data_IF_073147835696
#
_entry.id   IF_073147835696
#
_cell.length_a   1.000
_cell.length_b   1.000
_cell.length_c   1.000
_cell.angle_alpha   90.00
_cell.angle_beta   90.00
_cell.angle_gamma   90.00
#
_symmetry.space_group_name_H-M   'P 1'
#
loop_
_entity.id
_entity.type
_entity.pdbx_description
1 polymer ?
#
# COMPACT_ATOMS: atom_id res chain seq x y z
N UNK A 1 24.37 9.00 42.11
CA UNK A 1 23.98 9.98 40.75
C UNK A 1 23.15 9.12 39.68
N UNK A 2 22.12 9.09 39.95
CA UNK A 2 21.16 8.53 39.16
C UNK A 2 20.53 8.76 37.86
N UNK A 3 21.70 8.29 37.05
CA UNK A 3 21.54 8.57 35.08
C UNK A 3 20.00 8.59 34.95
N UNK A 4 19.20 9.87 34.78
CA UNK A 4 17.85 9.84 34.36
C UNK A 4 18.14 9.67 32.46
N UNK A 5 17.57 8.14 32.08
CA UNK A 5 17.02 7.90 30.89
C UNK A 5 15.85 8.77 30.75
N UNK A 6 16.17 9.72 29.80
CA UNK A 6 15.23 10.57 29.30
C UNK A 6 14.55 9.73 28.24
N UNK A 7 13.14 9.20 29.01
CA UNK A 7 11.88 8.52 28.30
C UNK A 7 11.92 9.55 27.26
N UNK A 8 12.30 9.49 25.98
CA UNK A 8 11.80 9.50 24.63
C UNK A 8 10.77 9.27 24.31
N UNK A 9 10.01 9.99 24.50
CA UNK A 9 8.15 9.84 24.26
C UNK A 9 7.96 8.98 23.09
N UNK A 10 7.17 8.71 22.19
CA UNK A 10 7.18 7.55 20.89
C UNK A 10 7.79 8.94 19.94
N UNK A 11 8.71 8.47 19.07
CA UNK A 11 8.74 8.96 18.25
C UNK A 11 7.85 9.43 16.95
N UNK A 12 7.82 10.80 16.51
CA UNK A 12 6.71 11.29 16.15
C UNK A 12 7.12 10.28 14.65
N UNK A 13 6.73 9.86 14.15
CA UNK A 13 6.38 9.06 12.81
C UNK A 13 5.86 10.23 12.13
N UNK A 14 6.83 11.15 11.01
CA UNK A 14 6.04 11.94 9.68
C UNK A 14 6.05 10.85 8.30
N UNK A 15 4.91 10.84 8.12
CA UNK A 15 4.59 10.39 6.57
C UNK A 15 4.74 11.51 5.33
N UNK A 16 5.80 10.97 4.59
CA UNK A 16 6.25 11.75 3.46
C UNK A 16 4.86 11.46 2.18
N UNK A 17 4.79 12.68 1.50
CA UNK A 17 4.93 12.09 -0.20
C UNK A 17 6.07 12.00 -0.14
N UNK A 18 5.98 10.66 -1.24
CA UNK A 18 6.76 9.41 -1.63
C UNK A 18 7.78 10.36 -2.99
N UNK A 19 7.52 11.39 -3.21
CA UNK A 19 8.55 12.48 -4.23
C UNK A 19 9.34 13.11 -3.54
N UNK A 20 9.14 13.74 -1.64
CA UNK A 20 9.88 14.57 -0.96
C UNK A 20 10.15 13.50 -0.36
N UNK A 21 10.60 12.20 -0.22
CA UNK A 21 11.81 11.31 -0.02
C UNK A 21 12.51 11.55 -0.47
N UNK A 22 13.97 11.72 0.62
CA UNK A 22 15.31 11.60 -0.08
C UNK A 22 15.92 10.13 -0.69
N UNK A 23 16.62 10.41 -1.34
CA UNK A 23 17.08 8.51 -1.76
C UNK A 23 17.67 7.90 -0.77
N UNK A 24 17.94 7.95 0.38
CA UNK A 24 17.97 7.01 1.88
C UNK A 24 17.13 6.71 2.23
N UNK A 25 16.15 7.83 2.46
CA UNK A 25 14.42 7.36 2.75
C UNK A 25 13.84 6.28 2.30
N UNK A 26 14.00 6.50 0.47
CA UNK A 26 13.41 5.90 -0.11
C UNK A 26 14.06 4.29 -0.72
N UNK A 27 15.46 3.88 -0.11
CA UNK A 27 15.91 3.09 -0.96
C UNK A 27 15.78 2.66 1.33
N UNK A 28 15.79 2.70 2.44
CA UNK A 28 15.27 1.96 3.62
C UNK A 28 14.11 1.54 3.54
N UNK A 29 12.95 2.41 3.04
CA UNK A 29 11.41 2.09 2.99
C UNK A 29 11.83 0.72 2.29
N UNK A 30 12.35 0.62 0.74
CA UNK A 30 12.50 -0.23 -0.30
C UNK A 30 12.83 -1.45 0.51
N UNK A 31 14.00 -1.52 1.29
CA UNK A 31 14.76 -2.69 1.69
C UNK A 31 13.96 -3.47 2.78
N UNK A 32 13.31 -2.46 3.60
CA UNK A 32 12.25 -2.92 4.80
C UNK A 32 10.59 -3.78 4.13
N UNK A 33 10.45 -3.09 3.22
CA UNK A 33 9.34 -3.73 2.35
C UNK A 33 9.32 -5.18 2.49
N UNK A 34 10.91 -5.30 1.28
CA UNK A 34 11.35 -6.44 0.96
C UNK A 34 11.75 -7.68 1.79
N UNK A 35 12.24 -7.15 2.83
CA UNK A 35 12.00 -8.33 4.22
C UNK A 35 10.90 -8.61 4.96
N UNK A 36 10.27 -7.58 5.13
CA UNK A 36 8.28 -7.88 5.49
C UNK A 36 7.77 -8.18 4.53
N UNK A 37 7.81 -8.23 3.13
CA UNK A 37 7.40 -9.17 2.20
C UNK A 37 7.84 -10.77 2.23
N UNK A 38 8.93 -11.22 2.30
CA UNK A 38 9.65 -12.48 2.62
C UNK A 38 8.89 -13.28 3.95
N UNK A 39 7.98 -11.73 4.65
CA UNK A 39 8.16 -12.53 6.27
C UNK A 39 7.00 -13.53 6.53
N UNK A 40 6.76 -13.97 7.53
CA UNK A 40 5.02 -14.44 7.99
C UNK A 40 4.38 -13.30 8.31
N UNK A 41 5.26 -12.88 8.37
CA UNK A 41 4.12 -11.52 9.02
C UNK A 41 2.93 -10.89 8.25
N UNK A 42 4.06 -10.18 7.05
CA UNK A 42 3.50 -9.93 5.40
C UNK A 42 2.37 -11.11 4.91
N UNK A 43 2.34 -12.68 4.89
CA UNK A 43 1.56 -13.21 5.15
C UNK A 43 0.23 -13.09 5.96
N UNK A 44 0.54 -13.06 7.30
CA UNK A 44 -0.32 -12.52 8.36
C UNK A 44 -1.64 -11.21 7.96
N UNK A 45 -0.82 -10.02 7.43
CA UNK A 45 -1.81 -8.99 7.31
C UNK A 45 -2.20 -8.60 5.89
N UNK A 46 -1.52 -9.37 4.78
CA UNK A 46 -2.43 -9.97 3.25
C UNK A 46 -3.57 -10.82 3.59
N UNK A 47 -3.23 -11.87 4.29
CA UNK A 47 -4.82 -12.76 4.76
C UNK A 47 -5.91 -11.92 5.69
N UNK A 48 -5.35 -11.02 6.38
CA UNK A 48 -6.47 -10.38 7.10
C UNK A 48 -7.28 -9.25 6.15
N UNK A 49 -6.68 -9.16 5.17
CA UNK A 49 -7.26 -7.67 4.10
C UNK A 49 -8.31 -8.73 2.99
N UNK A 50 -7.18 -10.03 2.64
CA UNK A 50 -8.20 -10.98 1.53
C UNK A 50 -8.92 -11.97 2.24
N UNK A 51 -9.21 -11.98 3.41
CA UNK A 51 -10.02 -13.10 4.50
C UNK A 51 -11.24 -13.12 3.36
N UNK A 52 -11.67 -14.40 3.11
CA UNK A 52 -13.39 -15.01 2.79
C UNK A 52 -14.61 -14.63 4.18
N UNK A 53 -13.53 -14.38 4.98
CA UNK A 53 -14.64 -14.32 6.23
C UNK A 53 -15.31 -12.75 5.90
N UNK A 54 -16.62 -13.72 5.51
CA UNK A 54 -17.55 -11.92 5.44
C UNK A 54 -17.84 -10.54 6.67
N UNK A 55 -17.93 -11.60 7.56
CA UNK A 55 -17.63 -10.12 8.86
C UNK A 55 -16.17 -9.11 8.87
N UNK A 56 -14.61 -10.25 8.26
CA UNK A 56 -13.51 -8.65 8.18
C UNK A 56 -13.72 -8.28 7.04
N UNK A 57 -14.29 -8.53 5.67
CA UNK A 57 -15.01 -7.74 4.77
C UNK A 57 -15.98 -6.99 4.93
N UNK A 58 -16.67 -6.99 5.65
CA UNK A 58 -17.91 -6.07 6.12
C UNK A 58 -17.08 -5.27 6.88
N UNK A 59 -16.13 -5.57 7.45
CA UNK A 59 -15.57 -4.35 8.43
C UNK A 59 -14.87 -3.50 7.88
N UNK A 60 -14.03 -3.75 6.89
CA UNK A 60 -12.79 -3.50 6.09
C UNK A 60 -13.76 -2.82 4.99
N UNK A 61 -14.33 -3.15 4.25
CA UNK A 61 -14.97 -2.79 3.27
C UNK A 61 -16.56 -2.24 3.68
N UNK A 62 -16.64 -1.59 4.80
CA UNK A 62 -18.17 -1.02 5.26
C UNK A 62 -18.40 0.30 4.54
N UNK A 63 -19.31 0.58 4.04
CA UNK A 63 -19.78 1.84 3.57
C UNK A 63 -21.19 2.34 4.43
N UNK A 64 -21.96 3.18 3.81
CA UNK A 64 -23.20 4.03 4.32
C UNK A 64 -24.01 2.77 4.50
N UNK A 65 -24.45 1.94 3.63
CA UNK A 65 -25.23 0.89 3.43
C UNK A 65 -25.58 0.06 4.38
N UNK A 66 -24.25 -0.84 4.99
CA UNK A 66 -23.82 -1.23 6.09
C UNK A 66 -24.08 -0.63 7.53
N UNK A 67 -24.06 0.89 7.63
CA UNK A 67 -24.04 1.86 9.00
C UNK A 67 -22.77 1.23 10.07
N UNK A 68 -21.74 0.79 9.58
CA UNK A 68 -20.84 0.50 10.49
C UNK A 68 -19.39 1.49 10.11
N UNK A 69 -19.74 1.72 9.22
CA UNK A 69 -18.45 3.20 9.25
C UNK A 69 -16.87 3.13 9.28
N UNK A 70 -16.65 1.69 9.33
CA UNK A 70 -15.30 1.29 9.70
C UNK A 70 -14.17 1.37 8.94
N UNK A 71 -14.44 1.64 7.53
CA UNK A 71 -14.13 1.26 6.29
C UNK A 71 -12.49 2.66 6.76
N UNK A 72 -12.52 3.82 6.88
CA UNK A 72 -11.67 4.78 7.77
C UNK A 72 -10.31 4.13 8.97
N UNK A 73 -11.22 3.92 10.17
CA UNK A 73 -10.48 3.21 11.30
C UNK A 73 -9.88 2.07 10.89
N UNK A 74 -10.74 1.37 9.89
CA UNK A 74 -9.71 -0.33 9.96
C UNK A 74 -8.86 -0.05 9.37
N UNK A 75 -8.95 0.96 7.76
CA UNK A 75 -7.37 0.96 6.71
C UNK A 75 -6.45 1.60 7.57
N UNK A 76 -6.83 2.68 8.49
CA UNK A 76 -5.60 3.53 9.54
C UNK A 76 -5.19 2.31 10.70
N UNK A 77 -5.72 1.57 11.22
CA UNK A 77 -4.94 0.41 11.99
C UNK A 77 -4.78 -0.66 10.90
N UNK A 78 -5.13 -1.34 10.06
CA UNK A 78 -3.98 -2.22 9.33
C UNK A 78 -2.82 -1.29 8.96
N UNK A 79 -2.81 -0.13 8.07
CA UNK A 79 -1.45 0.51 7.97
C UNK A 79 -0.44 0.68 8.71
N UNK A 80 -0.92 1.28 10.20
CA UNK A 80 -0.38 1.30 11.20
C UNK A 80 0.26 -0.02 11.89
N UNK A 81 -0.57 -1.56 11.83
CA UNK A 81 0.26 -2.38 11.95
C UNK A 81 1.37 -2.96 10.92
N UNK A 82 1.17 -2.49 9.84
CA UNK A 82 2.37 -2.80 8.99
C UNK A 82 3.13 -1.79 8.94
N UNK A 83 3.16 -0.42 9.05
CA UNK A 83 4.28 0.27 9.53
C UNK A 83 4.72 0.14 10.99
N UNK A 84 4.00 -0.76 11.82
CA UNK A 84 4.83 -1.28 13.45
C UNK A 84 5.90 -2.19 12.56
N UNK A 85 5.50 -3.39 11.67
CA UNK A 85 5.96 -4.31 11.43
C UNK A 85 7.36 -3.58 10.91
N UNK A 86 7.34 -2.62 9.98
CA UNK A 86 8.56 -2.12 9.27
C UNK A 86 9.64 -1.12 10.21
N UNK A 87 9.30 -0.68 11.51
CA UNK A 87 9.54 -0.21 12.25
C UNK A 87 10.22 -0.92 12.73
N UNK A 88 9.97 -2.68 13.20
CA UNK A 88 10.76 -3.35 14.07
C UNK A 88 12.02 -3.96 12.97
N UNK A 89 11.85 -3.48 12.04
CA UNK A 89 13.38 -3.34 10.81
C UNK A 89 14.04 -1.98 10.86
N UNK A 90 13.20 -1.07 10.85
CA UNK A 90 13.86 0.38 10.64
C UNK A 90 13.02 1.36 11.47
N UNK A 91 13.44 1.46 13.22
CA UNK A 91 12.67 2.41 13.71
C UNK A 91 12.09 3.94 13.14
N UNK A 92 12.79 4.73 12.23
CA UNK A 92 12.84 5.59 11.18
C UNK A 92 11.88 5.54 10.19
N UNK A 93 10.99 4.74 10.37
CA UNK A 93 10.40 4.23 8.73
C UNK A 93 9.32 4.59 9.14
N UNK A 94 8.33 4.96 7.78
CA UNK A 94 6.93 6.05 7.27
C UNK A 94 6.91 5.32 6.43
N UNK A 95 5.52 5.04 6.75
CA UNK A 95 4.97 4.25 4.99
C UNK A 95 4.28 5.81 4.41
N UNK A 96 4.95 6.15 2.98
CA UNK A 96 4.94 7.07 1.85
C UNK A 96 3.23 7.22 1.78
N UNK A 97 3.39 8.62 1.32
CA UNK A 97 1.39 8.62 0.81
C UNK A 97 2.00 8.89 -0.80
N UNK A 98 1.08 8.64 -1.84
CA UNK A 98 1.24 9.47 -3.16
C UNK A 98 -0.13 10.55 -3.29
N UNK A 99 0.27 11.32 -3.55
CA UNK A 99 -0.75 12.61 -3.78
C UNK A 99 -1.11 12.08 -5.16
N UNK A 100 -1.95 11.16 -5.62
CA UNK A 100 -2.04 10.78 -6.92
C UNK A 100 -2.78 12.40 -7.63
N UNK A 101 -3.59 13.44 -6.69
CA UNK A 101 -4.32 14.19 -7.24
C UNK A 101 -2.92 15.34 -8.45
N UNK A 102 -1.90 15.27 -8.31
CA UNK A 102 -0.63 15.68 -9.17
C UNK A 102 -0.33 14.63 -10.37
N UNK A 103 -0.66 13.71 -10.41
CA UNK A 103 -0.56 12.35 -11.24
C UNK A 103 -2.26 12.47 -12.25
N UNK A 104 -3.68 12.91 -11.52
CA UNK A 104 -4.60 12.32 -11.93
C UNK A 104 -5.11 12.63 -13.39
N UNK A 105 -4.32 13.45 -14.30
CA UNK A 105 -4.99 13.67 -15.65
C UNK A 105 -4.08 12.30 -16.10
N UNK A 106 -3.29 11.83 -16.40
CA UNK A 106 -1.89 10.80 -16.51
C UNK A 106 -1.41 9.61 -15.37
N UNK A 107 -2.34 9.35 -14.74
CA UNK A 107 -1.57 8.30 -13.41
C UNK A 107 -0.49 7.53 -14.27
N UNK A 108 -0.10 6.65 -15.29
CA UNK A 108 0.63 5.89 -16.23
C UNK A 108 2.00 6.67 -16.53
N UNK A 109 2.02 8.30 -16.22
CA UNK A 109 3.19 8.77 -16.65
C UNK A 109 3.82 9.54 -15.20
N UNK A 110 2.71 8.78 -14.13
CA UNK A 110 3.45 9.51 -12.54
C UNK A 110 5.31 8.88 -12.51
N UNK A 111 6.07 9.56 -11.69
CA UNK A 111 7.15 8.82 -11.29
C UNK A 111 7.06 7.87 -10.31
N UNK A 112 5.47 7.83 -9.83
CA UNK A 112 5.35 7.05 -8.53
C UNK A 112 5.12 5.70 -9.69
N UNK A 113 4.59 5.72 -10.63
CA UNK A 113 4.76 4.56 -11.02
C UNK A 113 5.14 4.76 -12.38
N UNK A 114 6.44 4.34 -11.67
CA UNK A 114 8.15 3.88 -12.97
C UNK A 114 8.78 3.30 -11.78
N UNK A 115 9.81 3.09 -12.73
CA UNK A 115 10.83 2.42 -12.07
C UNK A 115 11.92 3.13 -11.15
N UNK A 116 11.45 4.40 -11.04
CA UNK A 116 11.93 5.30 -9.67
C UNK A 116 11.14 4.52 -8.30
N UNK A 117 10.00 4.26 -8.18
CA UNK A 117 9.33 3.88 -7.51
C UNK A 117 8.81 2.66 -7.32
N UNK A 118 7.53 2.51 -7.78
CA UNK A 118 6.69 1.25 -7.68
C UNK A 118 6.73 0.60 -8.89
N UNK A 119 7.81 1.11 -9.87
CA UNK A 119 7.25 0.00 -11.54
C UNK A 119 6.52 0.80 -12.16
N UNK A 120 6.76 0.38 -13.61
CA UNK A 120 6.03 0.86 -14.49
C UNK A 120 4.18 0.32 -14.69
N UNK A 121 3.70 0.46 -15.40
CA UNK A 121 2.04 -0.63 -16.21
C UNK A 121 2.95 -2.02 -16.25
N UNK A 122 1.91 -3.45 -16.08
CA UNK A 122 2.09 -4.37 -17.08
C UNK A 122 2.77 -4.36 -18.27
N UNK A 123 3.60 -5.32 -18.94
CA UNK A 123 3.47 -6.03 -19.96
C UNK A 123 3.00 -7.03 -20.16
N UNK A 124 1.53 -6.57 -21.33
CA UNK A 124 0.68 -7.74 -22.17
C UNK A 124 1.69 -8.95 -22.54
N UNK A 125 2.86 -8.39 -23.21
CA UNK A 125 3.73 -9.78 -23.88
C UNK A 125 4.09 -10.63 -22.56
N UNK A 126 3.92 -10.12 -21.49
CA UNK A 126 4.86 -10.84 -19.96
C UNK A 126 3.61 -10.96 -19.27
N UNK A 127 2.47 -10.95 -19.71
CA UNK A 127 1.41 -11.62 -18.62
C UNK A 127 1.05 -10.35 -18.03
N UNK A 128 1.38 -9.17 -18.50
CA UNK A 128 0.73 -8.28 -16.88
C UNK A 128 1.86 -7.85 -16.11
N UNK A 129 2.91 -8.28 -16.17
CA UNK A 129 4.28 -8.23 -15.35
C UNK A 129 4.72 -6.82 -15.16
N UNK A 130 5.23 -6.09 -13.79
CA UNK A 130 5.98 -5.14 -13.86
C UNK A 130 7.10 -5.75 -14.59
N UNK A 131 7.67 -4.81 -15.50
CA UNK A 131 8.97 -5.12 -16.08
C UNK A 131 10.19 -4.02 -16.14
N UNK A 132 10.18 -3.82 -14.61
CA UNK A 132 11.22 -2.82 -14.03
C UNK A 132 10.60 -2.05 -12.57
N UNK A 133 12.05 -1.33 -12.35
CA UNK A 133 11.88 -0.73 -10.82
C UNK A 133 12.22 -1.49 -9.81
N UNK A 134 12.69 -1.07 -8.76
CA UNK A 134 12.56 -2.14 -7.34
C UNK A 134 11.93 -2.87 -6.92
N UNK A 135 10.86 -3.52 -7.38
CA UNK A 135 10.37 -4.50 -7.05
C UNK A 135 9.61 -5.60 -8.00
N UNK A 136 10.21 -5.27 -9.14
CA UNK A 136 10.22 -6.16 -10.40
C UNK A 136 10.67 -7.39 -9.65
N UNK A 137 11.76 -7.75 -9.05
CA UNK A 137 12.09 -9.01 -8.86
C UNK A 137 10.99 -9.36 -7.70
N UNK A 138 10.50 -8.75 -7.03
CA UNK A 138 9.02 -9.46 -6.05
C UNK A 138 8.21 -10.74 -6.55
N UNK A 139 8.99 -11.54 -6.25
CA UNK A 139 7.96 -12.92 -6.66
C UNK A 139 6.94 -12.91 -5.77
N UNK A 140 5.85 -12.91 -6.04
CA UNK A 140 4.85 -13.93 -4.55
C UNK A 140 5.51 -14.63 -4.12
N UNK A 141 5.95 -15.00 -2.97
CA UNK A 141 6.75 -15.65 -2.58
C UNK A 141 5.91 -17.42 -2.63
N UNK A 142 6.09 -17.88 -4.03
CA UNK A 142 5.57 -19.16 -3.86
C UNK A 142 6.49 -20.41 -3.20
N UNK A 143 6.31 -20.05 -1.96
CA UNK A 143 7.05 -21.05 -1.10
C UNK A 143 5.43 -22.38 -1.35
N UNK A 144 5.64 -23.17 -2.22
CA UNK A 144 4.62 -24.24 -2.98
C UNK A 144 3.96 -24.67 -2.16
N UNK A 145 3.77 -23.93 -1.27
CA UNK A 145 3.04 -24.75 0.27
C UNK A 145 1.61 -23.46 0.60
N UNK A 146 1.44 -22.72 0.15
CA UNK A 146 0.63 -21.71 0.21
C UNK A 146 -0.89 -22.19 -0.67
N UNK A 147 -0.67 -22.12 -1.91
CA UNK A 147 -1.43 -22.46 -3.30
C UNK A 147 -1.54 -24.03 -3.46
N UNK A 148 -1.72 -24.59 -2.43
CA UNK A 148 -2.00 -26.22 -2.26
C UNK A 148 -3.95 -26.08 -2.83
N UNK A 149 -4.41 -25.38 -3.74
CA UNK A 149 -5.42 -25.23 -4.00
C UNK A 149 -5.60 -23.96 -4.84
N UNK A 150 -4.67 -24.01 -6.00
CA UNK A 150 -5.22 -23.14 -6.83
C UNK A 150 -4.68 -24.08 -8.22
N UNK A 151 -6.12 -24.06 -8.61
CA UNK A 151 -5.68 -25.29 -9.74
C UNK A 151 -5.31 -24.51 -11.43
N UNK A 152 -4.62 -23.19 -11.36
CA UNK A 152 -4.10 -22.26 -12.31
C UNK A 152 -3.09 -21.53 -12.11
N UNK A 153 -2.50 -22.51 -11.13
CA UNK A 153 -0.95 -22.20 -10.83
C UNK A 153 0.00 -22.84 -11.74
N UNK A 154 -0.21 -23.88 -12.39
CA UNK A 154 0.69 -24.48 -13.32
C UNK A 154 1.25 -23.44 -13.85
N UNK A 155 1.93 -22.89 -14.23
CA UNK A 155 2.42 -21.91 -15.01
C UNK A 155 2.09 -20.35 -14.97
N UNK A 156 1.84 -19.88 -13.54
CA UNK A 156 1.48 -18.62 -13.19
C UNK A 156 2.54 -17.72 -13.00
N UNK A 157 3.01 -16.75 -13.83
CA UNK A 157 3.93 -15.76 -13.38
C UNK A 157 3.88 -15.18 -11.70
N UNK A 158 4.75 -15.25 -11.43
CA UNK A 158 4.96 -15.27 -10.03
C UNK A 158 5.51 -13.89 -9.52
N UNK A 159 5.21 -12.88 -10.69
CA UNK A 159 5.49 -11.22 -10.74
C UNK A 159 4.40 -10.53 -10.07
N UNK A 160 4.43 -9.45 -9.81
CA UNK A 160 3.91 -7.96 -9.75
C UNK A 160 3.06 -7.73 -10.63
N UNK A 161 1.74 -7.80 -10.90
CA UNK A 161 0.88 -7.73 -12.24
C UNK A 161 0.64 -6.48 -11.90
N UNK A 162 0.50 -5.37 -13.20
CA UNK A 162 -0.38 -4.11 -12.65
C UNK A 162 -0.90 -3.79 -14.46
N UNK A 163 -2.08 -3.39 -14.51
CA UNK A 163 -3.13 -2.86 -15.56
C UNK A 163 -3.60 -2.20 -15.30
N UNK A 164 -3.34 -0.58 -15.85
CA UNK A 164 -3.78 0.65 -15.82
C UNK A 164 -4.54 1.01 -17.37
N UNK A 165 -6.07 0.96 -17.74
CA UNK A 165 -5.55 1.56 -19.37
C UNK A 165 -5.51 2.60 -19.17
N UNK A 166 -5.17 3.04 -21.16
CA UNK A 166 -4.36 4.38 -20.80
C UNK A 166 -6.00 4.99 -21.12
N UNK A 167 -7.24 4.64 -21.36
CA UNK A 167 -8.17 5.70 -20.80
C UNK A 167 -9.11 5.01 -19.40
N UNK A 168 -8.34 5.16 -18.53
CA UNK A 168 -9.14 4.55 -17.24
C UNK A 168 -9.62 5.79 -16.81
N UNK A 169 -10.13 7.06 -17.24
CA UNK A 169 -10.78 8.25 -16.77
C UNK A 169 -9.99 9.29 -15.97
N UNK A 170 -8.64 9.35 -15.64
CA UNK A 170 -7.98 9.31 -14.61
C UNK A 170 -8.41 9.28 -13.31
N UNK A 171 -7.16 9.72 -12.40
CA UNK A 171 -7.94 9.61 -11.02
C UNK A 171 -8.93 10.63 -10.70
N UNK A 172 -9.82 10.84 -9.20
CA UNK A 172 -9.96 12.17 -8.47
C UNK A 172 -8.75 13.22 -9.04
N UNK A 173 -9.26 14.40 -9.05
CA UNK A 173 -8.65 15.44 -9.09
C UNK A 173 -8.60 16.43 -8.04
N UNK A 174 -7.11 17.37 -7.61
CA UNK A 174 -7.58 18.07 -6.13
C UNK A 174 -9.18 19.37 -6.10
N UNK A 175 -9.82 19.13 -7.05
CA UNK A 175 -11.23 19.62 -7.35
C UNK A 175 -11.86 19.06 -6.53
N UNK A 176 -11.89 17.87 -7.30
CA UNK A 176 -12.79 16.89 -6.66
C UNK A 176 -12.24 16.38 -5.16
N UNK A 177 -11.12 16.50 -4.69
CA UNK A 177 -10.52 15.82 -3.07
C UNK A 177 -10.93 17.32 -2.07
N UNK A 178 -10.73 18.50 -2.71
CA UNK A 178 -11.03 19.84 -2.14
C UNK A 178 -13.07 19.63 -1.81
N UNK A 179 -13.91 19.21 -3.23
CA UNK A 179 -15.40 19.07 -2.86
C UNK A 179 -15.95 17.70 -1.85
N UNK A 180 -15.04 16.59 -1.49
CA UNK A 180 -15.37 15.79 -0.80
C UNK A 180 -15.20 16.44 0.42
N UNK A 181 -13.74 16.62 0.82
CA UNK A 181 -13.48 17.39 2.20
C UNK A 181 -14.39 18.64 3.02
N UNK A 182 -14.85 19.63 1.83
CA UNK A 182 -15.29 20.77 2.28
C UNK A 182 -17.01 20.21 2.02
N UNK A 183 -17.62 19.59 1.62
CA UNK A 183 -18.96 19.60 0.99
C UNK A 183 -19.52 18.17 1.84
N UNK A 184 -18.97 17.47 2.78
CA UNK A 184 -19.15 16.32 3.79
C UNK A 184 -19.55 17.01 5.03
N UNK A 185 -21.01 17.38 5.20
CA UNK A 185 -21.23 17.79 6.62
C UNK A 185 -20.98 17.43 8.06
N UNK A 186 -21.15 15.74 7.86
CA UNK A 186 -20.72 14.78 8.59
C UNK A 186 -20.26 13.12 7.86
N UNK A 187 -19.90 12.41 9.04
CA UNK A 187 -18.88 11.51 8.48
C UNK A 187 -19.87 10.58 7.78
N UNK A 188 -20.87 10.35 8.03
CA UNK A 188 -21.95 9.91 7.24
C UNK A 188 -21.98 10.27 5.41
N UNK A 189 -21.80 11.32 5.55
CA UNK A 189 -21.58 12.19 4.04
C UNK A 189 -20.50 11.63 3.30
N UNK A 190 -19.79 11.27 3.88
CA UNK A 190 -18.13 11.37 3.66
C UNK A 190 -17.84 9.99 2.76
N UNK A 191 -18.34 10.15 1.42
CA UNK A 191 -18.57 8.92 0.21
C UNK A 191 -18.04 9.49 -1.37
#
# INVERSE_FOLDING_TARGET
LVSSKEERGPLLTNRKEVREMTCEEWDGYVKAVTQLYESEHWTKYRKVHENERQLIWDLSHSDARQELFTFLPWHRLWLRGIERELQKIDPNIAIPYWNWALDSADPLNSPVLSDQYFGGNGDPENGDCIMGGVFEDLTLVANATIFEEDPDAEGATCCIKRYMPEESGGLLTLANIKDLLIGAEDFSSFN
#
